data_IF_255518029221
#
_entry.id   IF_255518029221
#
_cell.length_a   1.000
_cell.length_b   1.000
_cell.length_c   1.000
_cell.angle_alpha   90.00
_cell.angle_beta   90.00
_cell.angle_gamma   90.00
#
_symmetry.space_group_name_H-M   'P 1'
#
loop_
_entity.id
_entity.type
_entity.pdbx_description
1 polymer ?
#
# COMPACT_ATOMS: atom_id res chain seq x y z
N UNK A 1 2.47 23.04 18.66
CA UNK A 1 2.37 22.29 17.34
C UNK A 1 3.08 21.45 16.60
N UNK A 2 4.40 21.89 16.28
CA UNK A 2 4.88 21.44 15.06
C UNK A 2 5.76 20.19 15.36
N UNK A 3 5.94 20.21 16.53
CA UNK A 3 6.70 18.90 17.40
C UNK A 3 6.23 18.05 17.35
N UNK A 4 4.41 17.86 17.98
CA UNK A 4 3.66 16.73 18.68
C UNK A 4 3.15 16.67 17.00
N UNK A 5 3.40 16.78 16.06
CA UNK A 5 2.82 15.96 14.56
C UNK A 5 4.38 15.29 14.17
N UNK A 6 5.25 16.25 13.58
CA UNK A 6 6.51 14.70 13.36
C UNK A 6 6.55 14.13 14.46
N UNK A 7 6.26 14.20 15.74
CA UNK A 7 6.44 12.56 16.87
C UNK A 7 5.50 11.83 16.34
N UNK A 8 4.26 12.14 16.11
CA UNK A 8 3.52 10.92 15.53
C UNK A 8 3.27 10.32 13.91
N UNK A 9 4.13 11.38 13.13
CA UNK A 9 4.07 11.06 11.76
C UNK A 9 5.27 9.65 11.98
N UNK A 10 6.48 10.41 12.56
CA UNK A 10 7.56 9.60 13.14
C UNK A 10 7.36 7.54 13.42
N UNK A 11 6.23 8.11 14.27
CA UNK A 11 6.25 6.87 15.24
C UNK A 11 4.99 6.35 14.13
N UNK A 12 3.89 6.55 13.13
CA UNK A 12 2.95 6.29 12.44
C UNK A 12 4.11 5.39 11.51
N UNK A 13 5.15 5.89 11.22
CA UNK A 13 6.19 5.63 9.69
C UNK A 13 7.17 4.38 10.51
N UNK A 14 7.42 4.66 11.52
CA UNK A 14 7.56 3.59 12.61
C UNK A 14 6.61 2.25 12.99
N UNK A 15 5.68 2.60 13.55
CA UNK A 15 4.68 1.38 13.13
C UNK A 15 4.55 1.09 11.83
N UNK A 16 4.45 1.19 10.83
CA UNK A 16 4.07 0.96 9.38
C UNK A 16 5.28 -0.15 8.69
N UNK A 17 6.55 0.33 9.17
CA UNK A 17 7.84 -0.44 9.19
C UNK A 17 7.68 -1.87 10.19
N UNK A 18 8.02 -1.48 11.22
CA UNK A 18 7.23 -2.53 12.26
C UNK A 18 6.83 -3.39 11.96
N UNK A 19 5.37 -3.17 11.48
CA UNK A 19 4.13 -3.85 10.87
C UNK A 19 4.46 -4.77 9.83
N UNK A 20 5.08 -4.08 8.65
CA UNK A 20 5.74 -4.74 7.26
C UNK A 20 6.46 -5.72 7.97
N UNK A 21 7.52 -5.36 8.83
CA UNK A 21 8.52 -6.27 8.85
C UNK A 21 8.28 -7.58 9.81
N UNK A 22 7.21 -7.54 10.68
CA UNK A 22 6.77 -8.48 11.42
C UNK A 22 5.43 -9.43 10.49
N UNK A 23 5.16 -8.74 9.27
CA UNK A 23 4.20 -9.64 8.69
C UNK A 23 5.49 -10.26 7.38
N UNK A 24 6.63 -9.52 7.15
CA UNK A 24 7.76 -9.98 6.39
C UNK A 24 8.13 -11.35 6.89
N UNK A 25 8.42 -11.46 8.00
CA UNK A 25 8.87 -12.44 9.18
C UNK A 25 8.12 -13.98 9.18
N UNK A 26 6.79 -13.95 8.78
CA UNK A 26 5.63 -15.02 9.13
C UNK A 26 6.29 -15.06 7.56
N UNK A 27 6.31 -16.37 7.31
CA UNK A 27 6.01 -17.33 6.21
C UNK A 27 4.53 -17.93 5.63
N UNK A 28 4.14 -16.31 5.34
CA UNK A 28 2.39 -16.64 4.83
C UNK A 28 2.55 -17.79 3.76
N UNK A 29 2.03 -18.37 3.56
CA UNK A 29 1.14 -19.15 2.42
C UNK A 29 1.03 -18.21 0.90
N UNK A 30 0.96 -17.25 0.70
CA UNK A 30 0.80 -15.91 0.03
C UNK A 30 1.67 -14.73 0.23
N UNK A 31 2.96 -14.84 0.15
CA UNK A 31 3.56 -13.37 0.01
C UNK A 31 3.00 -11.94 -0.53
N UNK A 32 2.28 -12.00 -1.94
CA UNK A 32 1.57 -11.25 -2.45
C UNK A 32 0.64 -10.62 -1.20
N UNK A 33 -0.23 -11.54 -0.76
CA UNK A 33 -1.22 -11.07 0.10
C UNK A 33 -0.85 -10.11 1.24
N UNK A 34 0.06 -10.69 1.89
CA UNK A 34 1.40 -10.72 2.92
C UNK A 34 1.67 -8.66 3.04
N UNK A 35 1.96 -8.93 1.52
CA UNK A 35 2.42 -7.35 0.98
C UNK A 35 1.37 -6.63 0.79
N UNK A 36 0.62 -6.82 0.23
CA UNK A 36 -1.12 -6.55 -0.18
C UNK A 36 -1.46 -5.37 1.63
N UNK A 37 -1.90 -6.76 2.21
CA UNK A 37 -2.31 -6.46 3.96
C UNK A 37 -1.44 -5.22 4.37
N UNK A 38 0.18 -5.42 4.35
CA UNK A 38 1.01 -4.64 5.15
C UNK A 38 1.17 -3.17 4.17
N UNK A 39 0.69 -2.65 3.06
CA UNK A 39 0.47 -1.59 1.90
C UNK A 39 -0.66 -0.80 2.80
N UNK A 40 -1.68 -1.54 2.53
CA UNK A 40 -3.37 -1.12 3.34
C UNK A 40 -2.94 -0.83 4.79
N UNK A 41 -2.46 -1.48 5.52
CA UNK A 41 -1.91 -0.80 6.85
C UNK A 41 -0.55 0.61 6.62
N UNK A 42 -0.26 0.49 6.12
CA UNK A 42 0.84 1.64 5.75
C UNK A 42 -0.30 2.60 5.78
N UNK A 43 -0.94 2.40 4.43
CA UNK A 43 -1.61 3.69 3.92
C UNK A 43 -2.98 4.29 4.75
N UNK A 44 -3.97 3.34 5.63
CA UNK A 44 -4.01 3.55 6.89
C UNK A 44 -3.52 4.29 7.95
N UNK A 45 -2.74 4.15 8.38
CA UNK A 45 -1.57 4.58 9.51
C UNK A 45 -0.96 5.65 8.99
N UNK A 46 -0.71 6.14 7.78
CA UNK A 46 -0.13 7.63 7.19
C UNK A 46 -1.80 8.34 7.25
N UNK A 47 -2.49 7.72 6.79
CA UNK A 47 -3.88 8.53 6.74
C UNK A 47 -4.20 9.22 8.58
N UNK A 48 -4.05 8.41 9.13
CA UNK A 48 -4.33 8.69 10.31
C UNK A 48 -3.22 9.60 10.96
N UNK A 49 -1.68 9.51 10.91
CA UNK A 49 -1.37 10.70 11.40
C UNK A 49 -1.37 11.78 10.09
N UNK A 50 -1.62 11.99 9.16
CA UNK A 50 -1.51 13.07 8.21
C UNK A 50 -2.90 13.84 8.56
N UNK A 51 -4.10 12.94 9.38
CA UNK A 51 -5.55 13.92 9.53
C UNK A 51 -5.24 15.18 10.46
N UNK A 52 -4.93 15.27 11.54
CA UNK A 52 -4.82 16.63 12.21
C UNK A 52 -4.45 17.55 11.00
N UNK A 53 -3.18 17.41 10.48
CA UNK A 53 -2.56 18.16 9.08
C UNK A 53 -3.29 18.73 8.40
N UNK A 54 -4.24 17.89 7.90
CA UNK A 54 -5.27 17.99 6.98
C UNK A 54 -6.44 18.80 7.02
N UNK A 55 -6.75 18.30 8.52
CA UNK A 55 -7.66 19.09 9.16
C UNK A 55 -7.64 20.88 9.34
N UNK A 56 -6.26 21.08 9.87
CA UNK A 56 -6.11 22.19 10.10
C UNK A 56 -5.90 23.16 8.77
N UNK A 57 -5.63 22.83 7.60
CA UNK A 57 -4.89 23.41 6.49
C UNK A 57 -6.44 23.10 5.15
N UNK A 58 -7.32 22.47 5.24
CA UNK A 58 -8.18 21.99 4.14
C UNK A 58 -9.45 22.06 4.74
N UNK A 59 -10.12 21.68 6.01
CA UNK A 59 -10.81 20.89 6.61
C UNK A 59 -11.31 19.32 6.11
N UNK A 60 -12.55 19.58 6.15
CA UNK A 60 -12.73 18.31 6.01
C UNK A 60 -12.89 17.63 5.18
N UNK A 61 -12.97 17.99 3.96
CA UNK A 61 -13.09 17.85 2.49
C UNK A 61 -11.44 17.80 2.36
N UNK A 62 -10.82 19.09 2.15
CA UNK A 62 -9.59 18.71 2.12
C UNK A 62 -8.49 17.06 2.52
N UNK A 63 -8.87 17.23 3.93
CA UNK A 63 -8.59 15.36 4.49
C UNK A 63 -9.26 14.19 3.30
N UNK A 64 -10.73 14.24 3.01
CA UNK A 64 -11.38 13.12 2.41
C UNK A 64 -10.65 13.32 1.35
N UNK A 65 -10.38 14.10 0.51
CA UNK A 65 -9.54 14.02 -0.57
C UNK A 65 -7.99 13.61 -0.97
N UNK A 66 -7.37 13.62 0.10
CA UNK A 66 -6.40 13.51 0.02
C UNK A 66 -6.24 11.69 1.12
N UNK A 67 -7.15 11.15 1.69
CA UNK A 67 -7.05 10.01 1.97
C UNK A 67 -7.74 9.18 1.55
N UNK A 68 -8.66 9.14 1.22
CA UNK A 68 -10.06 8.06 0.75
C UNK A 68 -9.27 7.38 -0.62
N UNK A 69 -8.62 8.46 -1.67
CA UNK A 69 -7.93 7.86 -2.70
C UNK A 69 -6.70 6.82 -2.45
N UNK A 70 -6.05 6.62 -1.42
CA UNK A 70 -5.28 5.81 -1.84
C UNK A 70 -5.57 4.47 -0.94
N UNK A 71 -6.26 4.99 0.80
CA UNK A 71 -6.97 3.69 1.41
C UNK A 71 -7.71 3.10 0.39
N UNK A 72 -8.52 3.63 -0.10
CA UNK A 72 -9.43 2.39 -1.50
C UNK A 72 -8.67 1.79 -2.65
N UNK A 73 -7.89 2.72 -3.05
CA UNK A 73 -6.74 1.96 -4.17
C UNK A 73 -6.18 0.47 -3.19
N UNK A 74 -5.54 0.47 -2.25
CA UNK A 74 -5.38 -0.55 -1.53
C UNK A 74 -6.17 -1.48 -0.86
N UNK A 75 -7.28 -1.24 -0.27
CA UNK A 75 -8.49 -1.49 -0.07
C UNK A 75 -8.77 -2.68 -1.19
N UNK A 76 -9.27 -2.29 -2.23
CA UNK A 76 -10.16 -3.04 -3.39
C UNK A 76 -8.49 -3.70 -4.35
N UNK A 77 -7.43 -3.73 -4.12
CA UNK A 77 -6.39 -4.44 -4.26
C UNK A 77 -6.70 -5.67 -3.16
N UNK A 78 -6.54 -5.57 -2.49
CA UNK A 78 -6.36 -6.25 -1.37
C UNK A 78 -7.37 -7.49 -1.40
N UNK A 79 -8.67 -6.65 -1.42
CA UNK A 79 -10.00 -7.49 -1.84
C UNK A 79 -10.11 -8.37 -2.81
N UNK A 80 -9.56 -7.73 -4.03
CA UNK A 80 -9.67 -8.69 -5.02
C UNK A 80 -8.49 -9.71 -4.92
N UNK A 81 -7.12 -9.32 -4.57
CA UNK A 81 -6.21 -10.42 -4.89
C UNK A 81 -6.94 -11.31 -3.43
N UNK A 82 -7.88 -11.24 -2.78
CA UNK A 82 -7.86 -12.29 -1.69
C UNK A 82 -9.31 -13.35 -2.30
N UNK A 83 -9.97 -12.80 -3.33
CA UNK A 83 -11.35 -13.31 -3.56
C UNK A 83 -10.38 -14.24 -5.20
N UNK A 84 -10.13 -13.51 -6.18
CA UNK A 84 -9.34 -13.64 -7.21
C UNK A 84 -7.97 -13.87 -7.78
N UNK A 85 -6.90 -14.96 -7.83
CA UNK A 85 -5.66 -14.81 -7.62
C UNK A 85 -5.11 -14.07 -9.07
N UNK A 86 -6.02 -14.19 -10.33
CA UNK A 86 -5.86 -14.12 -11.39
C UNK A 86 -6.18 -12.64 -11.63
N UNK A 87 -7.19 -12.18 -10.99
CA UNK A 87 -7.65 -10.78 -11.16
C UNK A 87 -6.96 -9.86 -10.56
N UNK A 88 -6.94 -10.76 -9.35
CA UNK A 88 -5.79 -9.94 -8.13
C UNK A 88 -4.48 -8.98 -8.63
N UNK A 89 -3.82 -10.07 -9.62
CA UNK A 89 -2.77 -9.33 -10.61
C UNK A 89 -2.60 -8.20 -10.78
N UNK A 90 -3.92 -8.24 -12.02
CA UNK A 90 -3.94 -7.13 -13.06
C UNK A 90 -4.22 -6.01 -11.98
N UNK A 91 -5.54 -5.87 -11.20
CA UNK A 91 -5.89 -5.01 -10.16
C UNK A 91 -4.57 -4.08 -9.28
N UNK A 92 -3.62 -5.33 -8.59
CA UNK A 92 -2.46 -4.79 -7.88
C UNK A 92 -1.80 -4.03 -9.16
N UNK A 93 -1.51 -4.41 -10.05
CA UNK A 93 -0.50 -3.43 -11.30
C UNK A 93 -1.32 -2.14 -11.56
N UNK A 94 -2.38 -1.89 -11.36
CA UNK A 94 -3.45 -1.09 -11.99
C UNK A 94 -3.79 0.09 -10.66
N UNK A 95 -3.08 -0.76 -9.35
CA UNK A 95 -3.41 0.20 -7.85
C UNK A 95 -1.66 0.48 -7.78
N UNK A 96 -0.61 -0.15 -8.20
CA UNK A 96 0.20 0.31 -8.47
C UNK A 96 1.04 1.61 -9.30
N UNK A 97 -0.21 1.62 -10.28
CA UNK A 97 0.24 2.69 -11.36
C UNK A 97 -0.49 3.81 -10.45
N UNK A 98 -2.06 3.34 -9.77
CA UNK A 98 -2.43 4.68 -9.49
C UNK A 98 -2.37 5.34 -8.11
N UNK A 99 -1.38 4.37 -7.90
CA UNK A 99 -0.81 4.63 -6.49
C UNK A 99 0.69 5.85 -6.95
N UNK A 100 1.30 5.10 -7.78
CA UNK A 100 2.19 6.45 -8.04
C UNK A 100 1.68 7.20 -8.72
N UNK A 101 0.69 7.86 -9.39
CA UNK A 101 0.45 8.83 -9.78
C UNK A 101 -0.03 9.91 -9.16
N UNK A 102 -0.95 9.08 -7.67
CA UNK A 102 -1.23 9.75 -6.27
C UNK A 102 0.06 10.35 -6.03
N UNK A 103 1.11 10.14 -5.77
CA UNK A 103 2.34 10.29 -4.99
C UNK A 103 2.83 10.91 -5.98
N UNK A 104 2.86 10.94 -7.52
CA UNK A 104 4.05 11.67 -7.96
C UNK A 104 2.87 13.40 -7.84
N UNK A 105 1.32 13.34 -8.40
CA UNK A 105 0.57 14.38 -8.06
C UNK A 105 0.71 15.23 -6.76
N UNK A 106 0.26 14.38 -6.02
CA UNK A 106 0.63 15.18 -4.61
C UNK A 106 2.29 15.34 -4.02
N UNK A 107 3.60 15.03 -4.44
CA UNK A 107 4.52 15.08 -4.09
C UNK A 107 5.40 16.44 -4.04
N UNK A 108 4.94 17.43 -4.28
CA UNK A 108 5.02 18.88 -3.21
C UNK A 108 4.66 18.84 -2.07
N UNK A 109 3.75 17.73 -1.07
CA UNK A 109 3.07 18.15 0.09
C UNK A 109 2.70 16.71 0.84
N UNK A 110 1.74 16.31 0.47
CA UNK A 110 1.17 14.77 1.24
C UNK A 110 1.81 13.55 0.41
N UNK A 111 2.07 13.23 -1.07
CA UNK A 111 2.34 12.47 -1.58
C UNK A 111 3.61 11.58 -0.55
N UNK A 112 4.83 12.08 -0.45
CA UNK A 112 5.71 11.60 -0.19
C UNK A 112 5.88 11.05 1.29
N UNK A 113 3.93 11.05 2.25
CA UNK A 113 4.10 10.09 3.09
C UNK A 113 3.46 8.51 2.74
N UNK A 114 2.90 8.32 1.48
CA UNK A 114 2.47 7.29 0.83
C UNK A 114 3.57 6.48 -0.17
N UNK A 115 5.11 7.02 0.01
CA UNK A 115 5.55 6.18 -0.88
C UNK A 115 6.09 4.87 -0.31
N UNK A 116 5.91 4.49 1.17
CA UNK A 116 6.28 3.21 1.66
C UNK A 116 4.89 2.48 0.99
N UNK A 117 4.21 2.99 0.74
CA UNK A 117 2.61 1.82 0.40
C UNK A 117 2.60 1.47 -0.90
N UNK A 118 3.13 2.51 -2.00
CA UNK A 118 3.42 2.79 -3.06
C UNK A 118 4.70 1.56 -3.36
N UNK A 119 5.57 1.82 -3.03
CA UNK A 119 6.36 0.62 -2.78
C UNK A 119 6.12 -0.88 -2.11
N UNK A 120 5.44 -1.02 -1.20
CA UNK A 120 4.71 -1.99 -0.75
C UNK A 120 3.82 -2.80 -1.91
N UNK A 121 3.44 -2.01 -2.25
CA UNK A 121 1.97 -2.29 -3.47
C UNK A 121 2.91 -2.76 -4.78
N UNK A 122 4.07 -1.87 -5.42
CA UNK A 122 4.86 -2.30 -6.40
C UNK A 122 5.70 -3.81 -6.35
N UNK A 123 6.49 -3.90 -4.81
CA UNK A 123 6.79 -5.63 -4.24
C UNK A 123 5.72 -6.51 -4.21
N UNK A 124 4.63 -6.00 -4.25
CA UNK A 124 3.15 -6.94 -3.85
C UNK A 124 3.03 -7.59 -5.61
N UNK A 125 3.32 -6.59 -6.64
CA UNK A 125 2.96 -6.78 -8.00
C UNK A 125 3.83 -7.79 -8.83
N UNK A 126 5.61 -7.56 -8.35
CA UNK A 126 6.29 -8.41 -8.29
C UNK A 126 6.07 -9.54 -8.28
N UNK A 127 6.05 -10.15 -6.57
CA UNK A 127 5.86 -10.96 -6.17
C UNK A 127 4.89 -11.84 -6.89
N UNK A 128 3.60 -11.54 -7.19
CA UNK A 128 2.74 -11.85 -7.99
C UNK A 128 3.16 -12.19 -9.43
N UNK A 129 3.62 -11.55 -10.26
CA UNK A 129 4.20 -11.70 -11.10
C UNK A 129 5.27 -13.05 -11.34
N UNK A 130 5.85 -12.93 -10.21
CA UNK A 130 7.03 -14.22 -10.89
C UNK A 130 6.45 -15.25 -10.25
N UNK A 131 5.60 -15.61 -9.01
CA UNK A 131 4.56 -16.70 -8.71
C UNK A 131 3.88 -17.22 -10.07
N UNK A 132 3.45 -16.13 -10.71
CA UNK A 132 2.48 -16.46 -12.09
C UNK A 132 3.30 -17.30 -13.34
N UNK A 133 4.74 -16.65 -13.60
CA UNK A 133 5.38 -17.04 -14.12
C UNK A 133 6.22 -18.43 -13.51
N UNK A 134 6.54 -18.66 -12.59
CA UNK A 134 7.18 -20.09 -11.93
C UNK A 134 6.04 -20.96 -12.39
N UNK A 135 4.62 -20.97 -11.98
CA UNK A 135 3.35 -21.84 -12.39
C UNK A 135 3.35 -22.36 -13.97
N UNK A 136 3.43 -21.13 -14.79
CA UNK A 136 3.69 -21.63 -16.07
C UNK A 136 4.45 -22.03 -16.77
N UNK A 137 5.98 -22.05 -16.03
CA UNK A 137 6.78 -22.96 -16.92
C UNK A 137 6.50 -24.54 -15.78
N UNK A 138 6.09 -24.19 -14.83
CA UNK A 138 6.29 -26.15 -13.93
C UNK A 138 4.62 -26.75 -15.12
N UNK A 139 3.93 -26.21 -15.54
CA UNK A 139 2.98 -26.75 -16.64
C UNK A 139 3.24 -26.82 -17.64
N UNK A 140 4.79 -26.68 -18.38
CA UNK A 140 5.22 -26.81 -19.61
C UNK A 140 6.01 -27.86 -19.72
N UNK A 141 6.56 -28.19 -18.47
CA UNK A 141 7.81 -29.68 -18.33
C UNK A 141 6.60 -31.05 -18.72
N UNK A 142 7.00 -31.89 -19.74
CA UNK A 142 6.39 -33.08 -20.40
C UNK A 142 7.07 -33.91 -19.04
N UNK A 143 6.68 -34.67 -18.83
CA UNK A 143 6.70 -35.96 -17.97
C UNK A 143 7.45 -36.65 -18.81
#
# INVERSE_FOLDING_TARGET
MRTTTLIALTLAVLLAVVIGLALWRRPLRNGTLTLLLAALTAAVAVSIATLPLLLDDGGASGAAVAIVPPVTITGIAAAVAWRWQTAGLVVTWLATMLMGLYVLVFSLGLGLFYVPAALLLFAAALTGSARAAGLSRSARQPV
#
